data_IF_925992252398
#
_entry.id   IF_925992252398
#
_cell.length_a   1.000
_cell.length_b   1.000
_cell.length_c   1.000
_cell.angle_alpha   90.00
_cell.angle_beta   90.00
_cell.angle_gamma   90.00
#
_symmetry.space_group_name_H-M   'P 1'
#
loop_
_entity.id
_entity.type
_entity.pdbx_description
1 polymer ?
#
# COMPACT_ATOMS: atom_id res chain seq x y z
N UNK A 1 -18.88 -45.33 -25.51
CA UNK A 1 -19.01 -45.57 -23.82
C UNK A 1 -19.34 -43.94 -23.44
N UNK A 2 -20.16 -43.37 -23.36
CA UNK A 2 -20.54 -42.00 -22.98
C UNK A 2 -19.86 -41.50 -21.60
N UNK A 3 -19.23 -40.39 -21.12
CA UNK A 3 -18.73 -40.09 -20.03
C UNK A 3 -19.60 -38.36 -19.81
N UNK A 4 -21.07 -38.32 -19.16
CA UNK A 4 -21.69 -37.33 -19.16
C UNK A 4 -21.19 -36.43 -17.80
N UNK A 5 -19.89 -34.95 -18.01
CA UNK A 5 -20.00 -34.35 -17.15
C UNK A 5 -21.03 -33.28 -16.19
N UNK A 6 -21.19 -33.70 -15.22
CA UNK A 6 -22.21 -33.29 -14.28
C UNK A 6 -21.66 -31.30 -13.91
N UNK A 7 -21.96 -30.77 -14.10
CA UNK A 7 -22.31 -28.91 -13.95
C UNK A 7 -22.74 -28.95 -12.51
N UNK A 8 -21.68 -28.98 -11.40
CA UNK A 8 -22.02 -28.37 -10.06
C UNK A 8 -21.92 -26.83 -10.21
N UNK A 9 -23.27 -26.52 -9.94
CA UNK A 9 -23.25 -25.08 -9.67
C UNK A 9 -23.26 -24.82 -8.24
N UNK A 10 -22.57 -23.80 -7.81
CA UNK A 10 -22.29 -24.07 -5.97
C UNK A 10 -23.37 -22.81 -5.91
N UNK A 11 -24.18 -22.80 -5.25
CA UNK A 11 -25.29 -22.12 -4.53
C UNK A 11 -24.75 -21.67 -3.39
N UNK A 12 -24.17 -20.07 -3.31
CA UNK A 12 -23.74 -19.33 -2.14
C UNK A 12 -24.77 -18.71 -1.60
N UNK A 13 -25.25 -19.87 -0.59
CA UNK A 13 -26.25 -19.56 0.93
C UNK A 13 -25.37 -18.77 1.61
N UNK A 14 -25.57 -16.98 1.70
CA UNK A 14 -25.60 -16.44 2.70
C UNK A 14 -25.87 -16.71 4.46
N UNK A 15 -25.05 -16.71 5.31
CA UNK A 15 -25.40 -16.82 6.58
C UNK A 15 -26.14 -15.81 7.53
N UNK A 16 -27.14 -15.97 8.15
CA UNK A 16 -27.92 -14.84 8.38
C UNK A 16 -27.66 -14.39 9.85
N UNK A 17 -28.08 -13.14 10.02
CA UNK A 17 -28.39 -12.21 11.10
C UNK A 17 -27.34 -11.52 11.87
N UNK A 18 -26.79 -10.92 12.00
CA UNK A 18 -26.27 -9.73 12.60
C UNK A 18 -27.28 -8.29 13.29
N UNK A 19 -27.64 -9.26 14.39
CA UNK A 19 -28.31 -8.39 15.24
C UNK A 19 -27.32 -7.21 15.35
N UNK A 20 -27.31 -6.02 14.71
CA UNK A 20 -27.36 -4.33 15.20
C UNK A 20 -27.75 -4.39 16.02
N UNK A 21 -26.99 -3.91 17.21
CA UNK A 21 -27.90 -3.39 18.45
C UNK A 21 -28.47 -1.68 17.77
N UNK A 22 -29.31 -1.21 17.54
CA UNK A 22 -30.16 -0.11 17.49
C UNK A 22 -29.06 1.06 17.83
N UNK A 23 -28.63 1.65 17.51
CA UNK A 23 -28.39 3.10 18.51
C UNK A 23 -29.42 4.00 19.01
N UNK A 24 -29.44 4.28 20.11
CA UNK A 24 -30.42 4.35 20.60
C UNK A 24 -31.09 6.33 20.06
N UNK A 25 -32.16 6.19 19.70
CA UNK A 25 -32.93 7.31 19.53
C UNK A 25 -32.35 8.88 19.59
N UNK A 26 -31.72 8.68 20.65
CA UNK A 26 -31.04 9.99 21.39
C UNK A 26 -29.85 10.20 20.73
N UNK A 27 -28.86 9.25 20.49
CA UNK A 27 -27.72 9.53 20.16
C UNK A 27 -27.44 9.68 18.48
N UNK A 28 -28.42 9.19 18.04
CA UNK A 28 -29.18 9.41 16.30
C UNK A 28 -29.73 10.97 16.50
N UNK A 29 -30.17 11.47 17.05
CA UNK A 29 -30.56 12.98 17.66
C UNK A 29 -29.28 13.86 17.93
N UNK A 30 -28.60 13.29 18.94
CA UNK A 30 -27.59 14.08 19.28
C UNK A 30 -26.09 14.06 17.91
N UNK A 31 -26.11 13.35 17.13
CA UNK A 31 -25.64 13.01 15.81
C UNK A 31 -26.04 13.83 14.76
N UNK A 32 -27.13 13.85 14.90
CA UNK A 32 -27.86 14.70 13.67
C UNK A 32 -27.54 16.28 13.97
N UNK A 33 -28.15 16.73 15.44
CA UNK A 33 -27.88 18.00 15.85
C UNK A 33 -26.55 18.63 15.41
N UNK A 34 -25.64 17.62 16.14
CA UNK A 34 -24.06 17.94 15.54
C UNK A 34 -23.82 18.11 14.39
N UNK A 35 -23.81 17.43 13.38
CA UNK A 35 -23.52 17.30 11.94
C UNK A 35 -24.66 18.49 11.14
N UNK A 36 -25.62 18.98 12.26
CA UNK A 36 -26.70 20.09 11.62
C UNK A 36 -24.88 21.58 12.15
N UNK A 37 -25.08 21.30 13.19
CA UNK A 37 -24.09 22.44 13.91
C UNK A 37 -22.54 22.25 13.20
N UNK A 38 -22.06 21.76 12.63
CA UNK A 38 -20.20 21.25 12.32
C UNK A 38 -20.74 20.39 10.78
N UNK A 39 -21.02 21.02 9.85
CA UNK A 39 -20.78 20.06 8.58
C UNK A 39 -19.14 20.00 8.37
N UNK A 40 -19.20 18.98 8.20
CA UNK A 40 -17.52 18.50 7.98
C UNK A 40 -17.43 18.10 6.34
N UNK A 41 -16.75 18.80 5.81
CA UNK A 41 -16.58 18.51 4.31
C UNK A 41 -15.70 17.43 3.71
N UNK A 42 -15.41 16.74 2.95
CA UNK A 42 -14.87 15.63 2.23
C UNK A 42 -13.59 16.12 2.07
N UNK A 43 -12.61 15.56 3.26
CA UNK A 43 -10.86 15.85 2.65
C UNK A 43 -10.40 15.64 1.09
N UNK A 44 -10.88 15.52 0.24
CA UNK A 44 -10.37 15.23 -0.92
C UNK A 44 -11.08 16.05 -1.58
N UNK A 45 -12.72 16.02 -1.91
CA UNK A 45 -13.37 17.10 -3.15
C UNK A 45 -13.93 17.82 -2.03
N UNK A 46 -14.22 18.34 -1.25
CA UNK A 46 -14.62 19.39 -0.48
C UNK A 46 -16.22 19.77 -0.20
N UNK A 47 -16.85 18.60 -0.79
CA UNK A 47 -18.30 17.72 -0.79
C UNK A 47 -18.54 18.03 0.72
N UNK A 48 -19.71 18.43 0.94
CA UNK A 48 -20.45 18.39 2.59
C UNK A 48 -20.68 17.10 2.70
N UNK A 49 -20.61 16.15 4.16
CA UNK A 49 -20.84 15.35 4.18
C UNK A 49 -22.04 14.97 5.54
N UNK A 50 -23.21 14.79 5.23
CA UNK A 50 -24.21 14.68 5.89
C UNK A 50 -24.02 13.20 7.05
N UNK A 51 -23.85 13.86 7.88
CA UNK A 51 -23.68 12.24 8.70
C UNK A 51 -23.06 12.60 10.04
N UNK A 52 -23.07 11.45 10.92
CA UNK A 52 -22.32 11.86 12.03
C UNK A 52 -21.37 10.89 12.04
N UNK A 53 -19.97 11.45 11.83
CA UNK A 53 -19.31 11.05 11.94
C UNK A 53 -17.61 12.10 11.27
N UNK A 54 -16.72 12.81 11.98
CA UNK A 54 -15.79 13.39 11.42
C UNK A 54 -15.39 13.34 10.22
N UNK A 55 -14.11 14.61 10.13
CA UNK A 55 -13.68 14.48 8.98
C UNK A 55 -13.13 13.42 8.33
N UNK A 56 -13.97 13.06 7.04
CA UNK A 56 -13.91 11.73 6.27
C UNK A 56 -13.55 12.13 5.16
N UNK A 57 -13.37 10.82 4.08
CA UNK A 57 -13.58 11.17 2.75
C UNK A 57 -15.52 10.25 2.05
N UNK A 58 -15.75 11.29 1.38
CA UNK A 58 -17.08 10.30 0.58
C UNK A 58 -16.87 9.16 -0.36
N UNK A 59 -18.05 8.79 0.05
CA UNK A 59 -17.93 7.26 -1.18
C UNK A 59 -17.50 7.57 -1.88
N UNK A 60 -17.99 8.57 -3.15
CA UNK A 60 -17.51 8.82 -4.26
C UNK A 60 -15.41 8.73 -4.48
N UNK A 61 -15.50 9.60 -3.59
CA UNK A 61 -13.90 10.17 -3.26
C UNK A 61 -13.35 8.08 -3.34
N UNK A 62 -13.96 7.53 -2.26
CA UNK A 62 -12.98 5.81 -2.33
C UNK A 62 -13.30 5.37 -3.79
N UNK A 63 -14.66 5.44 -4.32
CA UNK A 63 -14.69 4.63 -4.81
C UNK A 63 -13.60 4.97 -6.31
N UNK A 64 -13.28 5.92 -6.62
CA UNK A 64 -12.87 6.58 -7.51
C UNK A 64 -11.54 6.31 -7.60
N UNK A 65 -11.09 5.55 -6.37
CA UNK A 65 -9.41 5.38 -6.11
C UNK A 65 -9.51 3.44 -6.44
N UNK A 66 -9.25 3.38 -8.13
CA UNK A 66 -9.49 2.31 -8.67
C UNK A 66 -7.62 1.61 -8.52
N UNK A 67 -7.96 0.27 -8.47
CA UNK A 67 -6.47 -0.63 -8.25
C UNK A 67 -6.31 -0.41 -9.95
N UNK A 68 -5.24 -0.63 -10.11
CA UNK A 68 -4.35 -0.74 -11.56
C UNK A 68 -4.47 -2.76 -12.60
N UNK A 69 -5.56 -2.54 -13.41
CA UNK A 69 -5.92 -4.02 -13.63
C UNK A 69 -4.64 -3.93 -15.46
N UNK A 70 -4.38 -2.87 -15.37
CA UNK A 70 -3.48 -2.98 -16.92
C UNK A 70 -2.24 -3.77 -16.74
N UNK A 71 -1.51 -3.85 -18.17
CA UNK A 71 -0.18 -4.28 -17.81
C UNK A 71 0.69 -4.17 -16.97
N UNK A 72 1.40 -4.12 -16.50
CA UNK A 72 2.86 -3.92 -15.80
C UNK A 72 4.07 -4.33 -15.64
N UNK A 73 4.88 -4.01 -15.58
CA UNK A 73 6.48 -4.77 -15.15
C UNK A 73 6.28 -5.62 -14.32
N UNK A 74 6.77 -6.79 -14.81
CA UNK A 74 6.65 -8.06 -13.45
C UNK A 74 7.52 -8.57 -12.48
N UNK A 75 8.95 -7.29 -12.54
CA UNK A 75 9.49 -7.44 -11.19
C UNK A 75 8.90 -5.99 -10.96
N UNK A 76 8.98 -4.96 -10.95
CA UNK A 76 8.94 -3.71 -10.06
C UNK A 76 7.70 -2.92 -10.14
N UNK A 77 6.34 -3.58 -11.02
CA UNK A 77 5.18 -3.21 -11.39
C UNK A 77 4.82 -1.96 -11.69
N UNK A 78 6.17 -1.94 -12.67
CA UNK A 78 5.69 -0.05 -13.45
C UNK A 78 4.27 -0.44 -14.70
N UNK A 79 3.32 0.12 -14.61
CA UNK A 79 2.63 0.25 -15.54
C UNK A 79 3.11 0.54 -17.01
N UNK A 80 2.51 -0.22 -18.16
CA UNK A 80 2.95 -0.02 -19.61
C UNK A 80 1.51 0.86 -20.14
N UNK A 81 1.94 1.46 -21.68
CA UNK A 81 0.90 2.54 -21.74
C UNK A 81 0.10 2.15 -22.89
N UNK A 82 0.26 0.78 -22.95
CA UNK A 82 0.09 0.29 -24.68
C UNK A 82 0.09 -1.52 -24.14
N UNK A 83 -0.51 -2.40 -25.22
CA UNK A 83 -0.64 -3.61 -25.29
C UNK A 83 0.47 -3.92 -25.74
N UNK A 84 1.02 -3.11 -26.79
CA UNK A 84 2.45 -3.72 -27.70
C UNK A 84 3.74 -4.08 -26.84
N UNK A 85 3.58 -3.70 -25.39
CA UNK A 85 4.47 -4.21 -24.58
C UNK A 85 4.07 -5.94 -24.31
N UNK A 86 3.40 -6.66 -25.04
CA UNK A 86 3.04 -7.88 -24.38
C UNK A 86 3.90 -8.69 -25.20
N UNK A 87 3.89 -8.37 -26.88
CA UNK A 87 4.11 -9.10 -27.86
C UNK A 87 5.94 -9.38 -27.68
N UNK A 88 6.71 -8.36 -26.58
CA UNK A 88 8.23 -9.29 -26.22
C UNK A 88 7.97 -10.00 -25.05
N UNK A 89 8.75 -10.69 -25.17
CA UNK A 89 9.18 -12.07 -24.65
C UNK A 89 9.55 -11.63 -23.06
N UNK A 90 9.76 -10.13 -22.71
CA UNK A 90 10.16 -9.63 -21.81
C UNK A 90 8.68 -9.21 -21.30
N UNK A 91 8.33 -9.55 -19.98
CA UNK A 91 7.63 -8.54 -19.41
C UNK A 91 8.47 -7.49 -18.42
N UNK A 92 9.65 -7.32 -18.59
CA UNK A 92 10.59 -6.00 -17.87
C UNK A 92 10.73 -4.81 -18.47
N UNK A 93 10.04 -3.66 -17.32
CA UNK A 93 10.23 -2.79 -18.11
C UNK A 93 11.71 -2.11 -18.61
N UNK A 94 12.38 -1.24 -19.03
CA UNK A 94 13.85 -1.22 -19.36
C UNK A 94 14.89 -0.47 -18.15
N UNK A 95 13.55 -0.05 -16.84
CA UNK A 95 15.02 -0.19 -15.93
C UNK A 95 14.98 -1.13 -14.78
N UNK A 96 14.27 -2.18 -14.84
CA UNK A 96 14.14 -3.35 -14.96
C UNK A 96 15.23 -4.66 -15.65
N UNK A 97 15.71 -4.41 -16.64
CA UNK A 97 16.34 -4.94 -17.61
C UNK A 97 17.68 -4.50 -17.54
N UNK A 98 18.06 -3.00 -17.18
CA UNK A 98 19.14 -2.33 -17.12
C UNK A 98 19.88 -2.41 -16.14
N UNK A 99 19.18 -2.67 -15.03
CA UNK A 99 19.29 -2.22 -13.89
C UNK A 99 18.25 -3.07 -12.74
N UNK A 100 18.66 -4.57 -12.22
CA UNK A 100 17.56 -5.50 -11.32
C UNK A 100 17.52 -4.55 -9.89
N UNK A 101 16.61 -4.52 -9.32
CA UNK A 101 16.13 -4.06 -7.92
C UNK A 101 16.54 -5.11 -7.26
N UNK A 102 17.08 -5.17 -6.02
CA UNK A 102 17.06 -6.20 -4.88
C UNK A 102 16.26 -6.58 -4.44
N UNK A 103 14.60 -6.19 -4.29
CA UNK A 103 13.41 -7.06 -4.11
C UNK A 103 13.27 -8.06 -5.15
N UNK A 104 12.86 -8.68 -4.86
CA UNK A 104 12.46 -9.83 -5.97
C UNK A 104 11.13 -9.56 -6.49
N UNK A 105 10.12 -9.12 -6.22
CA UNK A 105 8.41 -8.88 -6.74
C UNK A 105 8.30 -7.76 -5.84
N UNK A 106 7.52 -6.01 -7.18
CA UNK A 106 7.03 -5.21 -5.79
C UNK A 106 5.57 -5.25 -7.42
N UNK A 107 4.19 -5.16 -6.51
CA UNK A 107 3.02 -4.45 -6.60
C UNK A 107 2.74 -3.06 -5.80
N UNK A 108 1.88 -2.47 -6.36
CA UNK A 108 1.29 -1.33 -5.89
C UNK A 108 -0.05 -1.27 -6.00
N UNK A 109 -0.94 -0.79 -5.73
CA UNK A 109 -2.29 -0.79 -5.60
C UNK A 109 -2.77 0.13 -6.82
N UNK A 110 -2.36 0.99 -6.91
CA UNK A 110 -2.95 1.98 -8.07
C UNK A 110 -1.82 3.25 -8.42
N UNK A 111 -2.40 3.29 -9.24
CA UNK A 111 -1.35 5.12 -9.65
C UNK A 111 -1.48 5.91 -8.91
N UNK A 112 0.03 6.84 -8.68
CA UNK A 112 0.32 7.88 -7.90
C UNK A 112 -0.49 9.22 -8.52
N UNK A 113 -1.61 9.31 -8.57
CA UNK A 113 -2.91 10.06 -9.49
C UNK A 113 -4.18 10.22 -8.83
N UNK A 114 -4.92 11.34 -8.93
CA UNK A 114 -6.09 11.45 -8.25
C UNK A 114 -6.54 11.72 -7.09
N UNK A 115 -7.24 11.06 -6.15
CA UNK A 115 -8.08 10.91 -5.09
C UNK A 115 -6.63 9.92 -4.39
N UNK A 116 -6.34 9.07 -4.87
CA UNK A 116 -5.50 7.90 -4.33
C UNK A 116 -4.68 8.74 -3.96
N UNK A 117 -3.85 9.51 -4.76
CA UNK A 117 -2.71 10.15 -4.32
C UNK A 117 -3.06 12.08 -3.26
N UNK A 118 -4.19 12.41 -3.48
CA UNK A 118 -4.79 13.21 -2.93
C UNK A 118 -4.87 12.49 -0.96
N UNK A 119 -5.55 11.33 -1.02
CA UNK A 119 -5.68 10.26 0.13
C UNK A 119 -4.09 9.86 1.08
N UNK A 120 -3.40 9.57 0.14
CA UNK A 120 -1.91 9.24 0.57
C UNK A 120 -0.82 11.09 1.53
N UNK A 121 -1.43 12.04 0.47
CA UNK A 121 -0.81 13.59 1.53
C UNK A 121 -1.44 13.69 2.48
N UNK A 122 -2.68 13.18 2.26
CA UNK A 122 -3.68 13.29 3.89
C UNK A 122 -2.56 12.75 4.83
N UNK A 123 -2.84 11.23 4.65
CA UNK A 123 -2.41 10.51 5.62
C UNK A 123 -0.66 10.81 5.91
N UNK A 124 0.38 11.70 4.92
CA UNK A 124 1.91 11.85 5.23
C UNK A 124 1.77 12.95 6.09
N UNK A 125 0.87 14.13 5.56
CA UNK A 125 1.43 15.55 6.32
C UNK A 125 0.33 16.52 7.05
N UNK A 126 -0.76 15.82 7.05
CA UNK A 126 -2.02 16.36 7.54
C UNK A 126 -2.46 15.44 8.90
N UNK A 127 -1.77 14.15 9.34
CA UNK A 127 -2.07 13.81 10.49
C UNK A 127 -3.21 12.77 10.38
N UNK A 128 -3.94 12.80 9.32
CA UNK A 128 -4.91 11.44 9.39
C UNK A 128 -4.93 10.18 9.13
N UNK A 129 -4.36 9.80 10.11
CA UNK A 129 -4.08 8.34 10.98
C UNK A 129 -4.85 7.56 10.43
N UNK A 130 -6.40 7.85 10.71
CA UNK A 130 -7.39 7.15 10.64
C UNK A 130 -7.62 6.52 9.02
N UNK A 131 -6.71 7.48 8.11
CA UNK A 131 -7.36 6.64 6.87
C UNK A 131 -6.52 5.08 6.51
N UNK A 132 -5.00 4.90 7.18
CA UNK A 132 -4.50 4.09 7.25
C UNK A 132 -5.19 2.81 6.89
N UNK A 133 -6.02 2.60 7.98
CA UNK A 133 -6.82 1.72 8.07
C UNK A 133 -7.85 0.92 6.79
N UNK A 134 -8.16 1.98 5.91
CA UNK A 134 -8.92 1.62 4.92
C UNK A 134 -7.81 1.65 4.01
N UNK A 135 -6.76 2.43 3.93
CA UNK A 135 -5.42 2.07 2.67
C UNK A 135 -4.64 0.89 3.20
N UNK A 136 -5.20 0.43 3.88
CA UNK A 136 -4.20 -0.72 4.30
C UNK A 136 -5.24 -2.26 3.56
N UNK A 137 -6.90 -2.04 3.20
CA UNK A 137 -7.51 -3.13 2.56
C UNK A 137 -6.91 -2.62 1.20
N UNK A 138 -6.67 -1.32 0.48
CA UNK A 138 -6.27 -1.43 -0.67
C UNK A 138 -4.45 -2.13 -1.06
N UNK A 139 -3.94 -1.98 -0.08
CA UNK A 139 -2.78 -2.84 0.57
C UNK A 139 -3.00 -4.30 -0.05
N UNK A 140 -4.05 -4.65 0.74
CA UNK A 140 -4.31 -5.91 0.96
C UNK A 140 -4.54 -6.53 -0.54
N UNK A 141 -5.30 -5.84 -1.26
CA UNK A 141 -5.54 -6.44 -2.50
C UNK A 141 -4.22 -6.23 -3.31
N UNK A 142 -3.26 -5.17 -3.40
CA UNK A 142 -1.86 -5.51 -4.01
C UNK A 142 -1.12 -6.92 -3.03
N UNK A 143 -1.60 -7.28 -2.54
CA UNK A 143 -0.63 -8.41 -1.76
C UNK A 143 -1.40 -9.63 -2.38
N UNK A 144 -2.24 -9.64 -2.88
CA UNK A 144 -2.77 -10.57 -3.47
C UNK A 144 -2.50 -10.38 -5.01
N UNK A 145 -1.56 -9.76 -5.76
CA UNK A 145 -1.27 -9.58 -7.04
C UNK A 145 0.50 -10.47 -6.91
N UNK A 146 0.83 -10.22 -5.45
CA UNK A 146 2.10 -11.00 -5.56
C UNK A 146 1.55 -12.81 -5.21
N UNK A 147 2.81 -13.43 -5.54
CA UNK A 147 2.09 -15.09 -4.97
C UNK A 147 2.43 -14.99 -3.87
N UNK A 148 1.16 -15.09 -3.12
CA UNK A 148 1.17 -14.96 -1.70
C UNK A 148 1.93 -16.24 -0.95
N UNK A 149 3.04 -16.20 0.14
CA UNK A 149 3.74 -16.43 0.54
C UNK A 149 2.80 -16.88 1.51
N UNK A 150 2.86 -18.55 2.24
CA UNK A 150 2.29 -19.10 3.47
C UNK A 150 2.26 -18.35 4.55
N UNK A 151 3.69 -17.97 4.52
CA UNK A 151 4.30 -17.36 5.92
C UNK A 151 5.24 -16.00 5.25
N UNK A 152 4.99 -15.08 6.13
CA UNK A 152 5.86 -14.03 5.61
C UNK A 152 6.03 -12.80 7.01
N UNK A 153 7.01 -12.28 7.13
CA UNK A 153 7.48 -10.63 7.93
C UNK A 153 6.95 -9.51 7.31
N UNK A 154 5.98 -8.69 7.74
CA UNK A 154 5.83 -7.79 7.35
C UNK A 154 6.41 -6.65 8.11
N UNK A 155 7.25 -6.26 7.12
CA UNK A 155 8.01 -4.80 7.64
C UNK A 155 7.74 -3.10 6.93
N UNK A 156 7.76 -2.21 7.72
CA UNK A 156 7.63 -1.11 7.24
C UNK A 156 8.78 -0.09 6.67
N UNK A 157 9.00 0.01 5.43
CA UNK A 157 10.06 1.11 5.65
C UNK A 157 10.16 2.24 5.89
N UNK A 158 11.35 2.72 6.90
CA UNK A 158 11.66 3.06 8.18
C UNK A 158 11.93 4.23 7.48
N UNK A 159 11.24 5.52 8.39
CA UNK A 159 11.88 6.97 8.23
C UNK A 159 13.05 7.45 9.20
N UNK A 160 13.39 8.25 8.29
CA UNK A 160 14.79 9.02 9.44
C UNK A 160 13.99 9.39 10.62
N UNK A 161 14.75 9.68 11.55
CA UNK A 161 14.53 9.78 12.91
C UNK A 161 13.72 11.46 13.20
N UNK A 162 14.75 12.28 12.11
CA UNK A 162 13.93 13.69 11.90
C UNK A 162 12.63 13.97 11.25
N UNK A 163 12.39 12.87 9.92
CA UNK A 163 11.00 13.27 9.78
C UNK A 163 10.01 12.52 10.52
N UNK A 164 10.40 11.43 11.29
CA UNK A 164 9.74 10.76 12.23
C UNK A 164 9.48 11.85 13.56
N UNK A 165 10.24 12.30 14.01
CA UNK A 165 10.01 13.47 14.91
C UNK A 165 8.89 14.85 14.43
N UNK A 166 9.02 15.16 13.09
CA UNK A 166 8.17 15.78 12.70
C UNK A 166 7.04 15.54 11.61
N UNK A 167 7.06 14.83 11.97
CA UNK A 167 5.15 13.77 11.52
C UNK A 167 4.93 13.40 12.75
N UNK A 168 5.18 13.18 13.48
CA UNK A 168 4.79 12.03 14.80
C UNK A 168 5.18 10.79 14.87
N UNK A 169 5.07 9.82 13.59
CA UNK A 169 4.44 8.75 13.00
C UNK A 169 4.98 8.07 11.79
N UNK A 170 5.29 6.93 11.43
CA UNK A 170 5.42 6.63 10.11
C UNK A 170 4.29 6.08 9.46
N UNK A 171 4.08 6.72 8.18
CA UNK A 171 3.12 5.92 7.61
C UNK A 171 3.16 4.44 6.85
N UNK A 172 4.23 4.18 6.85
CA UNK A 172 4.67 3.26 6.02
C UNK A 172 4.31 1.98 7.22
N UNK A 173 4.42 2.30 8.62
CA UNK A 173 3.68 1.36 10.10
C UNK A 173 2.09 1.29 10.08
N UNK A 174 1.85 2.09 9.68
CA UNK A 174 0.35 2.48 9.57
C UNK A 174 -0.16 1.29 9.04
N UNK A 175 0.50 1.66 7.79
CA UNK A 175 -0.35 0.87 6.50
C UNK A 175 0.20 -0.59 6.57
N UNK A 176 1.29 -0.89 7.04
CA UNK A 176 1.39 -2.09 7.32
C UNK A 176 0.68 -2.99 8.62
N UNK A 177 0.37 -1.89 9.64
CA UNK A 177 -0.35 -2.33 10.52
C UNK A 177 -2.01 -2.79 10.04
N UNK A 178 -1.95 -2.07 9.27
CA UNK A 178 -3.92 -1.21 8.50
C UNK A 178 -3.80 -3.46 7.66
N UNK A 179 -2.54 -3.41 6.95
CA UNK A 179 -2.59 -4.74 6.19
C UNK A 179 -3.16 -5.87 6.78
N UNK A 180 -2.04 -6.11 7.80
CA UNK A 180 -1.92 -7.44 8.52
C UNK A 180 -3.30 -7.30 8.89
N UNK A 181 -4.00 -6.52 10.02
CA UNK A 181 -5.18 -5.97 10.53
C UNK A 181 -6.20 -6.66 9.74
N UNK A 182 -6.32 -6.07 8.30
CA UNK A 182 -7.70 -6.63 6.80
C UNK A 182 -7.46 -7.97 6.97
N UNK A 183 -6.36 -8.58 6.64
CA UNK A 183 -5.89 -9.87 5.97
C UNK A 183 -6.44 -10.97 7.14
N UNK A 184 -5.99 -10.85 8.74
CA UNK A 184 -6.40 -11.40 9.41
C UNK A 184 -7.73 -11.50 9.83
N UNK A 185 -8.77 -10.11 9.78
CA UNK A 185 -10.44 -10.17 10.11
C UNK A 185 -11.18 -11.09 9.31
N UNK A 186 -10.89 -10.20 8.22
CA UNK A 186 -11.28 -10.58 6.45
C UNK A 186 -11.12 -11.86 6.10
N UNK A 187 -9.73 -11.94 5.59
CA UNK A 187 -9.18 -13.11 4.89
C UNK A 187 -8.85 -14.26 5.82
N UNK A 188 -9.00 -14.60 7.20
CA UNK A 188 -8.40 -15.06 8.09
C UNK A 188 -7.13 -16.01 7.96
N UNK A 189 -6.22 -14.83 7.07
CA UNK A 189 -5.06 -15.54 7.09
C UNK A 189 -4.09 -15.29 8.07
N UNK A 190 -3.29 -16.13 8.59
CA UNK A 190 -2.73 -15.69 9.61
C UNK A 190 -1.13 -15.87 9.63
N UNK A 191 -0.39 -15.76 8.20
CA UNK A 191 0.65 -16.55 7.97
C UNK A 191 1.51 -15.03 7.86
N UNK A 192 0.98 -13.68 8.34
CA UNK A 192 1.66 -12.74 8.26
C UNK A 192 1.86 -12.00 9.81
N UNK A 193 3.38 -12.13 10.20
CA UNK A 193 3.88 -11.16 11.31
C UNK A 193 3.94 -10.27 10.84
N UNK A 194 3.94 -8.95 11.46
CA UNK A 194 4.52 -7.84 11.70
C UNK A 194 5.11 -7.52 12.78
N UNK A 195 6.38 -6.88 12.28
CA UNK A 195 7.47 -6.56 12.89
C UNK A 195 8.06 -4.74 12.58
N UNK A 196 7.59 -3.80 13.00
CA UNK A 196 7.96 -2.82 12.71
C UNK A 196 9.31 -1.86 13.25
N UNK A 197 10.30 -2.68 13.46
CA UNK A 197 11.15 -2.61 14.20
C UNK A 197 12.81 -3.53 13.01
N UNK A 198 12.13 -4.40 12.54
CA UNK A 198 13.32 -5.03 11.51
C UNK A 198 13.93 -4.12 10.70
N UNK A 199 13.94 -2.96 10.10
CA UNK A 199 14.91 -1.90 9.52
C UNK A 199 14.97 -0.92 10.58
N UNK A 200 16.08 -0.20 9.80
CA UNK A 200 16.50 1.02 10.63
C UNK A 200 17.38 1.62 9.56
N UNK A 201 16.76 3.32 9.51
CA UNK A 201 17.32 3.99 8.86
C UNK A 201 18.49 5.06 9.72
N UNK A 202 19.75 4.77 8.89
CA UNK A 202 20.80 4.93 9.20
C UNK A 202 21.65 6.37 9.63
N UNK A 203 20.83 6.95 7.97
CA UNK A 203 21.38 7.94 8.13
C UNK A 203 20.25 8.97 7.65
N UNK A 204 20.31 10.16 7.60
CA UNK A 204 19.30 11.01 6.87
C UNK A 204 19.80 11.38 4.90
N UNK A 205 18.78 11.42 4.26
CA UNK A 205 18.89 11.65 3.05
C UNK A 205 18.68 12.74 2.10
N UNK A 206 19.20 13.58 1.60
CA UNK A 206 18.53 14.35 0.53
C UNK A 206 17.08 14.00 0.04
N UNK A 207 15.73 15.34 0.10
CA UNK A 207 14.48 14.82 -0.56
C UNK A 207 15.05 14.57 -2.07
N UNK A 208 14.41 13.54 -2.45
CA UNK A 208 14.45 12.57 -3.43
C UNK A 208 13.31 13.71 -4.83
N UNK A 209 12.74 14.53 -4.33
CA UNK A 209 12.13 15.16 -5.69
C UNK A 209 13.43 16.17 -6.10
N UNK A 210 13.39 15.43 -7.76
CA UNK A 210 14.15 16.70 -8.36
C UNK A 210 15.47 16.16 -8.40
N UNK A 211 15.69 14.65 -7.74
CA UNK A 211 16.73 13.58 -8.51
C UNK A 211 16.68 13.10 -9.33
N UNK A 212 17.84 12.73 -10.30
CA UNK A 212 17.59 11.62 -11.47
C UNK A 212 17.55 10.37 -10.82
N UNK A 213 17.05 9.05 -11.56
CA UNK A 213 16.94 7.48 -11.41
C UNK A 213 18.49 6.94 -10.29
N UNK A 214 19.37 7.58 -11.00
CA UNK A 214 20.73 7.28 -10.58
C UNK A 214 21.21 8.07 -9.24
N UNK A 215 20.60 9.20 -9.16
CA UNK A 215 20.89 9.97 -7.93
C UNK A 215 19.99 9.71 -6.62
N UNK A 216 18.92 9.42 -6.70
CA UNK A 216 18.25 8.56 -6.34
C UNK A 216 18.84 7.15 -5.55
N UNK A 217 19.57 6.35 -6.25
CA UNK A 217 20.11 5.56 -5.61
C UNK A 217 21.15 5.37 -5.26
N UNK A 218 21.92 6.22 -5.63
CA UNK A 218 23.16 6.68 -4.74
C UNK A 218 22.80 7.09 -3.61
N UNK A 219 22.06 8.41 -3.19
CA UNK A 219 21.18 8.67 -2.36
C UNK A 219 20.94 7.79 -0.71
N UNK A 220 20.30 6.57 -1.32
CA UNK A 220 19.67 6.03 -0.13
C UNK A 220 20.72 4.33 0.00
N UNK A 221 21.88 4.48 -0.77
CA UNK A 221 22.28 3.04 -0.58
C UNK A 221 23.15 2.96 0.67
N UNK A 222 23.36 2.17 1.03
CA UNK A 222 23.99 1.68 2.06
C UNK A 222 23.08 2.79 3.68
N UNK A 223 21.91 3.33 3.37
CA UNK A 223 21.01 4.33 4.43
C UNK A 223 20.64 3.01 5.16
N UNK A 224 20.26 1.92 5.03
CA UNK A 224 19.69 0.81 5.55
C UNK A 224 20.45 0.05 6.64
N UNK A 225 19.67 -0.02 7.70
CA UNK A 225 20.25 -1.65 8.43
C UNK A 225 19.48 -2.65 8.78
N UNK A 226 19.42 -3.81 9.12
CA UNK A 226 18.77 -4.81 10.02
C UNK A 226 18.95 -4.60 11.59
N UNK A 227 18.07 -4.15 12.00
CA UNK A 227 18.25 -4.22 13.82
C UNK A 227 17.93 -5.77 14.15
N UNK A 228 17.58 -6.67 13.38
CA UNK A 228 17.48 -8.36 14.09
C UNK A 228 17.66 -9.14 12.81
N UNK A 229 18.87 -9.50 12.40
CA UNK A 229 19.18 -10.24 11.62
C UNK A 229 18.67 -12.23 11.41
N UNK A 230 18.88 -12.03 13.38
CA UNK A 230 18.03 -13.37 13.52
C UNK A 230 16.64 -13.62 12.95
N UNK A 231 16.20 -12.77 12.94
CA UNK A 231 14.28 -12.97 12.87
C UNK A 231 14.23 -12.83 11.01
N UNK A 232 15.28 -12.39 10.52
CA UNK A 232 15.44 -12.67 8.74
C UNK A 232 15.75 -13.54 8.01
N UNK A 233 16.77 -14.08 9.00
CA UNK A 233 17.45 -15.56 8.25
C UNK A 233 16.19 -16.47 7.73
N UNK A 234 16.56 -17.13 6.24
CA UNK A 234 15.76 -17.92 5.68
C UNK A 234 14.41 -17.62 5.77
N UNK A 235 13.55 -16.08 5.87
CA UNK A 235 12.08 -15.88 5.72
C UNK A 235 12.48 -14.58 4.79
N UNK A 236 10.84 -14.90 4.73
CA UNK A 236 10.02 -14.15 3.20
C UNK A 236 9.64 -12.69 4.20
N UNK A 237 10.06 -11.91 3.30
CA UNK A 237 9.75 -10.55 4.13
C UNK A 237 9.22 -9.48 2.84
N UNK A 238 7.56 -9.16 3.66
CA UNK A 238 6.85 -8.37 2.94
C UNK A 238 7.69 -6.43 3.01
N UNK A 239 7.96 -5.58 2.54
CA UNK A 239 8.01 -4.59 2.54
C UNK A 239 7.33 -3.71 2.48
N UNK A 240 6.41 -2.40 3.31
CA UNK A 240 5.47 -1.57 2.83
C UNK A 240 6.08 -0.33 2.81
N UNK A 241 5.74 0.36 2.15
CA UNK A 241 5.66 1.97 1.80
C UNK A 241 4.62 2.27 1.33
N UNK A 242 4.15 3.93 1.07
CA UNK A 242 3.09 4.65 0.51
C UNK A 242 3.28 4.54 -0.96
N UNK A 243 4.13 4.98 -1.53
CA UNK A 243 4.40 5.06 -2.57
C UNK A 243 5.81 4.82 -3.40
N UNK A 244 5.74 4.15 -4.22
CA UNK A 244 6.83 3.33 -5.88
C UNK A 244 7.18 4.66 -6.23
N UNK A 245 7.75 5.21 -6.34
CA UNK A 245 8.59 5.85 -7.78
C UNK A 245 10.02 5.14 -8.54
N UNK A 246 10.90 5.39 -8.19
CA UNK A 246 11.79 4.47 -9.13
C UNK A 246 12.10 3.18 -8.50
N UNK A 247 11.56 2.80 -7.05
CA UNK A 247 11.80 1.84 -6.11
C UNK A 247 13.16 1.83 -6.09
N UNK A 248 14.20 2.75 -5.80
CA UNK A 248 15.64 2.87 -5.62
C UNK A 248 14.94 2.76 -3.52
N UNK A 249 14.37 3.25 -3.00
CA UNK A 249 14.31 3.08 -1.44
C UNK A 249 14.06 1.71 -0.83
N UNK A 250 13.05 0.92 -1.33
CA UNK A 250 12.60 -0.43 -1.53
C UNK A 250 13.75 -1.23 -1.72
N UNK A 251 14.50 -1.48 -3.02
CA UNK A 251 15.51 -1.56 -3.28
C UNK A 251 16.96 -1.65 -2.40
N UNK A 252 17.02 -0.72 -1.52
CA UNK A 252 18.17 -0.74 -0.81
C UNK A 252 17.84 -1.21 -0.01
N UNK A 253 16.40 -1.28 1.33
CA UNK A 253 15.88 -2.18 2.32
C UNK A 253 16.06 -3.25 1.66
N UNK A 254 15.49 -3.87 0.76
CA UNK A 254 15.98 -5.40 -0.14
C UNK A 254 17.52 -5.49 0.33
N UNK A 255 18.12 -5.30 -0.68
CA UNK A 255 19.95 -5.51 -0.46
C UNK A 255 20.40 -5.49 1.52
N UNK A 256 19.76 -4.64 2.26
CA UNK A 256 19.81 -4.79 3.68
C UNK A 256 19.18 -6.48 3.94
N UNK A 257 18.11 -6.57 4.07
CA UNK A 257 17.74 -7.60 4.16
C UNK A 257 18.11 -9.07 3.77
N UNK A 258 18.91 -8.65 2.17
CA UNK A 258 19.31 -10.12 1.68
C UNK A 258 20.34 -10.06 2.22
N UNK A 259 21.64 -9.38 2.45
CA UNK A 259 22.69 -9.49 3.39
C UNK A 259 22.63 -10.09 4.83
N UNK A 260 20.92 -9.54 5.02
CA UNK A 260 21.07 -10.48 6.32
C UNK A 260 20.38 -12.26 6.40
N UNK A 261 20.47 -12.55 4.77
CA UNK A 261 19.84 -13.58 5.01
C UNK A 261 18.17 -14.19 4.81
N UNK A 262 18.05 -13.13 4.07
CA UNK A 262 16.38 -13.24 3.81
C UNK A 262 16.48 -13.98 2.68
N UNK A 263 15.28 -15.11 2.67
CA UNK A 263 15.44 -15.82 0.96
C UNK A 263 14.58 -15.10 0.04
N UNK A 264 13.47 -14.76 0.75
CA UNK A 264 13.20 -13.52 -0.43
C UNK A 264 12.10 -12.29 0.25
N UNK A 265 12.30 -11.13 -0.45
CA UNK A 265 12.02 -9.85 -0.45
C UNK A 265 10.74 -9.35 -1.41
N UNK A 266 9.62 -9.40 -0.96
CA UNK A 266 8.76 -8.71 -1.30
C UNK A 266 8.25 -7.01 -1.06
N UNK A 267 7.50 -6.53 -2.40
CA UNK A 267 7.60 -4.73 -1.89
C UNK A 267 5.89 -4.64 -2.24
N UNK A 268 5.40 -3.64 -1.65
CA UNK A 268 4.31 -3.53 -1.79
C UNK A 268 4.02 -1.56 -1.43
N UNK A 269 3.29 -0.88 -2.39
CA UNK A 269 3.04 0.99 -2.03
C UNK A 269 1.50 0.38 -2.45
N UNK A 270 0.94 1.46 -1.73
CA UNK A 270 -0.61 2.34 -2.35
C UNK A 270 -0.50 2.57 -3.34
N UNK A 271 0.85 3.61 -4.05
CA UNK A 271 0.64 3.44 -5.60
C UNK A 271 1.54 3.80 -6.09
N UNK A 272 1.97 3.68 -7.64
CA UNK A 272 3.24 3.59 -7.99
C UNK A 272 3.03 5.05 -9.17
N UNK A 273 4.07 5.83 -8.93
CA UNK A 273 4.28 6.82 -10.08
C UNK A 273 5.12 6.48 -11.47
N UNK A 274 4.25 6.83 -12.23
CA UNK A 274 5.07 6.47 -13.63
C UNK A 274 5.14 8.09 -14.49
N UNK A 275 5.88 8.26 -15.43
CA UNK A 275 6.02 8.99 -16.10
C UNK A 275 4.96 8.93 -17.31
N UNK A 276 4.59 7.61 -17.55
CA UNK A 276 3.30 7.64 -19.01
C UNK A 276 1.99 7.85 -18.00
N UNK A 277 2.18 8.28 -17.04
CA UNK A 277 0.37 8.24 -16.46
C UNK A 277 1.12 9.59 -15.53
N UNK A 278 1.46 10.74 -15.81
CA UNK A 278 1.44 12.02 -14.42
C UNK A 278 0.26 12.22 -14.20
N UNK A 279 -0.04 12.92 -12.96
CA UNK A 279 -1.06 13.35 -12.28
C UNK A 279 -1.13 14.52 -13.32
N UNK A 280 -2.80 14.48 -14.19
CA UNK A 280 -3.32 15.58 -14.58
C UNK A 280 -3.95 16.54 -13.49
N UNK A 281 -3.29 16.73 -12.89
CA UNK A 281 -3.93 17.91 -11.99
C UNK A 281 -4.79 18.42 -12.08
N UNK A 282 -6.13 18.22 -12.56
CA UNK A 282 -7.16 19.22 -12.09
C UNK A 282 -7.04 20.29 -10.69
N UNK A 283 -7.18 21.21 -10.61
CA UNK A 283 -6.97 21.83 -9.92
C UNK A 283 -7.96 22.54 -9.06
#
# INVERSE_FOLDING_TARGET
MRILGSKARLVFSLPGNYKASSPSFLSELIGTLFAAVFPTDCLLCGRELTGPGGASICHACWESMQPWLGLSCERCGLPFASSQASDAIDSLCGSCRLDEPEFDVARSYGLYTGNLRKAILQLKFHGREFLANRLGEFLAQAFKALSEPDSAIVAPVPLHASRRRQRGFNQAELLARGLVRWLRRKERFEGLQFVADLLRRTRATLPQVGLSVSARRQNVSGVFSVARPERVRNRTIVLVDDVMTTGATLSACAAALKRAGASRVLALSLARASPQFPDSGTG
#
